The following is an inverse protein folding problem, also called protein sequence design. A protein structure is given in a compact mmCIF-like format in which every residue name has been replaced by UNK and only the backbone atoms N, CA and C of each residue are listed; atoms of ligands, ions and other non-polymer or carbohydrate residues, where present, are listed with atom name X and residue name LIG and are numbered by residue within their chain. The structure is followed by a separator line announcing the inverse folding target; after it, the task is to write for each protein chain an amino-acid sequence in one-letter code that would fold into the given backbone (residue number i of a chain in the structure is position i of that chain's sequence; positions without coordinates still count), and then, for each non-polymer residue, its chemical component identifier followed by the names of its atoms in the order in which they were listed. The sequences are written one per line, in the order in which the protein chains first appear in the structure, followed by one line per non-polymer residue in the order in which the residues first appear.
data_IF_074021039624
#
_entry.id   IF_074021039624
#
_cell.length_a   1.000
_cell.length_b   1.000
_cell.length_c   1.000
_cell.angle_alpha   90.00
_cell.angle_beta   90.00
_cell.angle_gamma   90.00
#
_symmetry.space_group_name_H-M   'P 1'
#
loop_
_entity.id
_entity.type
_entity.pdbx_description
1 polymer ?
#
# COMPACT_ATOMS: atom_id res chain seq x y z
N UNK A 1 -16.63 9.50 -8.57
CA UNK A 1 -15.99 9.10 -7.17
C UNK A 1 -14.41 9.93 -6.90
N UNK A 2 -14.43 10.24 -5.72
CA UNK A 2 -12.95 10.60 -5.35
C UNK A 2 -11.54 9.31 -4.82
N UNK A 3 -10.57 9.77 -5.06
CA UNK A 3 -9.23 8.74 -4.67
C UNK A 3 -9.32 8.39 -3.25
N UNK A 4 -8.96 7.93 -3.21
CA UNK A 4 -8.66 7.66 -1.44
C UNK A 4 -7.05 7.78 -1.42
N UNK A 5 -6.55 8.93 -0.52
CA UNK A 5 -4.97 9.49 -0.25
C UNK A 5 -4.68 9.01 1.20
N UNK A 6 -3.49 8.87 1.05
CA UNK A 6 -2.32 8.51 2.25
C UNK A 6 -1.86 9.69 2.63
N UNK A 7 -2.48 10.64 3.51
CA UNK A 7 -2.24 11.98 4.04
C UNK A 7 -0.94 11.96 5.27
N UNK A 8 -1.01 10.79 6.15
CA UNK A 8 0.13 10.76 7.29
C UNK A 8 0.08 9.69 7.75
N UNK A 9 1.90 8.82 7.91
CA UNK A 9 2.30 8.26 8.93
C UNK A 9 3.38 8.48 9.62
N UNK A 10 2.98 8.41 11.19
CA UNK A 10 3.88 9.13 12.35
C UNK A 10 3.72 9.00 13.45
N UNK A 11 4.03 10.17 14.33
CA UNK A 11 3.14 10.33 15.75
C UNK A 11 1.91 10.90 15.57
N UNK A 12 1.24 10.26 16.68
CA UNK A 12 -0.51 10.87 16.57
C UNK A 12 -0.89 11.98 16.22
N UNK A 13 -1.26 12.62 15.65
CA UNK A 13 -1.99 13.93 15.40
C UNK A 13 -3.41 14.33 16.35
N UNK A 14 -3.16 15.17 17.14
CA UNK A 14 -4.25 15.47 18.18
C UNK A 14 -5.69 15.84 17.40
N UNK A 15 -5.15 17.03 16.57
CA UNK A 15 -6.27 17.58 15.11
C UNK A 15 -6.14 16.86 14.53
N UNK A 16 -6.65 16.30 13.39
CA UNK A 16 -6.81 15.79 12.04
C UNK A 16 -7.84 16.68 11.16
N UNK A 17 -8.55 17.22 11.78
CA UNK A 17 -9.27 18.56 10.94
C UNK A 17 -8.52 19.32 9.99
N UNK A 18 -7.08 19.69 10.36
CA UNK A 18 -6.74 20.62 8.87
C UNK A 18 -6.35 19.39 8.23
N UNK A 19 -6.00 17.94 8.24
CA UNK A 19 -5.75 17.26 7.25
C UNK A 19 -6.49 17.16 5.95
N UNK A 20 -7.94 17.23 6.61
CA UNK A 20 -9.32 17.09 5.44
C UNK A 20 -9.41 18.10 4.52
N UNK A 21 -8.78 19.53 5.02
CA UNK A 21 -8.66 20.24 3.94
C UNK A 21 -7.07 20.05 3.26
N UNK A 22 -6.48 19.45 3.52
CA UNK A 22 -5.19 19.75 2.50
C UNK A 22 -5.53 18.94 1.06
N UNK A 23 -4.79 19.68 0.26
CA UNK A 23 -5.09 19.63 -1.21
C UNK A 23 -3.62 19.22 -1.74
N UNK A 24 -3.73 18.16 -2.10
CA UNK A 24 -2.39 18.29 -3.22
C UNK A 24 -2.06 18.70 -4.42
N UNK A 25 -1.01 19.56 -4.59
CA UNK A 25 -0.69 20.32 -5.42
C UNK A 25 -0.43 19.30 -6.63
N UNK A 26 -1.28 19.70 -7.72
CA UNK A 26 -1.65 18.77 -8.45
C UNK A 26 -0.73 19.57 -9.86
N UNK A 27 0.22 19.12 -10.00
CA UNK A 27 0.96 19.37 -10.94
C UNK A 27 0.36 19.17 -12.47
N UNK A 28 0.45 19.59 -12.91
CA UNK A 28 0.05 18.81 -14.49
C UNK A 28 0.73 18.34 -15.39
N UNK A 29 2.32 18.02 -14.93
CA UNK A 29 3.05 16.84 -15.78
C UNK A 29 3.43 16.15 -14.67
N UNK A 30 3.40 16.33 -13.02
CA UNK A 30 3.72 15.64 -12.52
C UNK A 30 2.00 15.16 -11.32
N UNK A 31 1.76 14.05 -12.05
CA UNK A 31 0.80 13.23 -11.20
C UNK A 31 0.95 12.55 -10.54
N UNK A 32 1.72 13.16 -9.50
CA UNK A 32 2.28 12.54 -7.80
C UNK A 32 0.94 12.93 -6.71
N UNK A 33 -0.02 12.47 -6.91
CA UNK A 33 -0.66 12.56 -5.59
C UNK A 33 -0.02 11.18 -4.81
N UNK A 34 -0.67 11.49 -3.62
CA UNK A 34 -0.78 10.88 -2.25
C UNK A 34 -1.99 9.42 -2.36
N UNK A 35 -2.01 9.28 -3.23
CA UNK A 35 -2.97 7.79 -2.94
C UNK A 35 -2.71 5.90 -2.76
N UNK A 36 -3.68 5.98 -1.85
CA UNK A 36 -2.81 5.48 -0.75
C UNK A 36 -2.60 3.84 -1.48
N UNK A 37 -3.77 3.36 -2.66
CA UNK A 37 -3.31 2.27 -3.18
C UNK A 37 -3.49 2.63 -5.07
N UNK A 38 -2.18 3.48 -5.38
CA UNK A 38 -2.12 3.26 -6.91
C UNK A 38 -2.42 2.24 -7.87
N UNK A 39 -3.42 2.21 -8.74
CA UNK A 39 -3.37 1.20 -9.94
C UNK A 39 -2.84 1.74 -11.25
N UNK A 40 -2.09 0.82 -11.80
CA UNK A 40 -1.55 0.84 -13.14
C UNK A 40 -2.98 1.13 -14.14
N UNK A 41 -2.61 2.66 -14.99
CA UNK A 41 -3.84 3.32 -15.73
C UNK A 41 -4.51 4.56 -15.07
N UNK A 42 -4.17 4.08 -13.67
CA UNK A 42 -4.73 5.37 -13.13
C UNK A 42 -4.08 7.11 -13.65
N UNK A 43 -3.95 7.76 -12.59
CA UNK A 43 -3.38 8.88 -13.00
C UNK A 43 -2.15 9.39 -12.04
N UNK A 44 -1.96 8.17 -11.52
CA UNK A 44 -0.50 8.62 -10.60
C UNK A 44 0.92 7.22 -12.00
N UNK A 45 1.70 8.27 -11.62
CA UNK A 45 3.07 7.80 -12.04
C UNK A 45 3.85 7.03 -11.32
N UNK A 46 3.75 6.58 -9.99
CA UNK A 46 4.27 6.20 -9.23
C UNK A 46 4.22 4.10 -9.75
N UNK A 47 5.22 3.98 -9.09
CA UNK A 47 5.08 2.52 -9.60
C UNK A 47 3.82 1.81 -8.77
N UNK A 48 2.82 1.16 -9.70
CA UNK A 48 1.25 0.75 -9.40
C UNK A 48 1.78 -0.45 -8.34
N UNK A 49 0.83 0.07 -7.03
CA UNK A 49 0.55 -1.45 -6.51
C UNK A 49 -0.72 -2.03 -6.86
N UNK A 50 -1.19 -2.13 -7.66
CA UNK A 50 -1.87 -3.22 -8.16
C UNK A 50 -1.86 -3.29 -9.88
N UNK A 51 -1.65 -4.10 -10.78
CA UNK A 51 -1.58 -3.99 -11.74
C UNK A 51 -2.27 -5.66 -12.26
N UNK A 52 -3.22 -5.13 -13.47
CA UNK A 52 -4.53 -6.48 -13.89
C UNK A 52 -4.65 -6.15 -15.42
N UNK A 53 -4.71 -7.32 -15.99
CA UNK A 53 -5.23 -7.56 -16.94
C UNK A 53 -6.94 -7.52 -16.80
N UNK A 54 -7.84 -7.30 -17.20
CA UNK A 54 -9.45 -7.57 -17.19
C UNK A 54 -9.53 -8.70 -18.34
N UNK A 55 -10.77 -9.20 -17.63
CA UNK A 55 -11.43 -9.85 -18.68
C UNK A 55 -11.47 -9.84 -20.19
N UNK A 56 -11.68 -7.98 -20.52
CA UNK A 56 -11.47 -7.64 -21.80
C UNK A 56 -10.70 -7.81 -22.54
N UNK A 57 -9.18 -7.58 -21.45
CA UNK A 57 -7.98 -7.12 -22.47
C UNK A 57 -7.37 -6.19 -21.62
N UNK A 58 -8.14 -4.74 -21.12
CA UNK A 58 -7.56 -3.59 -20.46
C UNK A 58 -6.59 -4.11 -19.04
N UNK A 59 -6.00 -3.20 -19.79
CA UNK A 59 -4.70 -2.83 -18.38
C UNK A 59 -5.09 -1.81 -17.85
N UNK A 60 -6.00 -0.88 -17.93
CA UNK A 60 -6.53 -0.11 -16.96
C UNK A 60 -7.17 0.26 -16.34
N UNK A 61 -7.00 0.11 -14.99
CA UNK A 61 -7.22 0.50 -13.39
C UNK A 61 -7.52 1.86 -12.50
N UNK A 62 -9.08 2.01 -12.48
CA UNK A 62 -8.85 3.34 -11.61
C UNK A 62 -10.03 3.57 -10.61
N UNK A 63 -9.36 2.93 -9.44
CA UNK A 63 -9.66 2.82 -8.18
C UNK A 63 -10.59 3.73 -7.80
N UNK A 64 -11.98 3.56 -7.35
CA UNK A 64 -12.96 4.97 -6.87
C UNK A 64 -13.71 4.71 -5.34
N UNK A 65 -13.34 5.49 -4.73
CA UNK A 65 -13.78 5.32 -2.97
C UNK A 65 -15.35 4.99 -3.17
N UNK A 66 -15.32 3.72 -2.71
CA UNK A 66 -16.93 3.41 -2.41
C UNK A 66 -17.36 3.75 -0.73
N UNK A 67 -16.85 3.41 0.05
CA UNK A 67 -17.26 3.39 1.63
C UNK A 67 -16.42 3.01 2.30
N UNK A 68 -16.59 3.01 3.82
CA UNK A 68 -15.74 2.43 4.69
C UNK A 68 -16.26 2.02 5.52
N UNK A 69 -15.55 1.24 6.84
CA UNK A 69 -15.91 0.96 8.16
C UNK A 69 -15.18 0.45 9.08
N UNK A 70 -15.18 1.70 9.94
CA UNK A 70 -14.82 0.97 11.40
C UNK A 70 -14.99 0.11 12.82
N UNK A 71 -14.73 -0.58 12.71
CA UNK A 71 -15.06 -1.57 14.31
C UNK A 71 -14.00 -1.62 15.25
N UNK A 72 -14.21 -1.54 16.21
CA UNK A 72 -13.26 -2.24 17.39
C UNK A 72 -13.70 -3.82 17.35
N UNK A 73 -12.47 -4.76 17.82
CA UNK A 73 -12.59 -6.10 17.69
C UNK A 73 -13.00 -6.55 18.95
N UNK A 74 -12.59 -7.97 19.11
CA UNK A 74 -13.09 -8.28 20.31
C UNK A 74 -12.07 -7.87 21.83
N UNK A 75 -10.79 -7.32 21.59
CA UNK A 75 -10.25 -6.70 22.16
C UNK A 75 -10.26 -5.46 21.52
N UNK A 76 -10.80 -4.36 22.73
CA UNK A 76 -11.53 -3.20 22.69
C UNK A 76 -9.78 -2.33 22.18
N UNK A 77 -8.43 -3.09 22.31
CA UNK A 77 -7.34 -2.34 22.05
C UNK A 77 -7.46 -2.12 20.68
N UNK A 78 -8.32 -3.14 19.91
CA UNK A 78 -7.92 -3.65 18.45
C UNK A 78 -8.50 -2.62 17.46
N UNK A 79 -8.45 -2.00 16.76
CA UNK A 79 -9.47 -1.39 15.70
C UNK A 79 -9.15 -1.72 14.31
N UNK A 80 -10.34 -2.14 13.77
CA UNK A 80 -10.19 -2.24 12.49
C UNK A 80 -10.69 -1.33 11.48
N UNK A 81 -10.09 -0.75 10.35
CA UNK A 81 -10.82 0.01 9.23
C UNK A 81 -10.83 -0.66 8.04
N UNK A 82 -11.86 -0.45 7.39
CA UNK A 82 -11.75 -1.65 5.91
C UNK A 82 -12.34 -0.40 4.88
N UNK A 83 -11.36 0.22 4.02
CA UNK A 83 -11.46 0.88 3.00
C UNK A 83 -12.05 0.12 1.78
N UNK A 84 -13.19 0.19 1.14
CA UNK A 84 -13.80 0.00 -0.22
C UNK A 84 -13.59 0.78 -1.17
N UNK A 85 -12.76 0.27 -2.29
CA UNK A 85 -12.71 0.77 -3.41
C UNK A 85 -13.80 0.01 -4.50
N UNK A 86 -13.45 0.22 -5.84
CA UNK A 86 -13.89 -0.30 -6.73
C UNK A 86 -13.07 0.28 -8.16
N UNK A 87 -13.28 -0.75 -9.25
CA UNK A 87 -12.83 0.28 -10.41
C UNK A 87 -13.68 0.68 -11.49
N UNK A 88 -13.40 2.05 -11.84
CA UNK A 88 -14.79 2.98 -12.58
C UNK A 88 -15.50 2.45 -13.76
N UNK A 89 -14.95 1.22 -14.57
CA UNK A 89 -14.99 0.78 -15.48
C UNK A 89 -15.30 -0.80 -15.37
N UNK A 90 -14.42 -1.38 -14.74
CA UNK A 90 -14.67 -2.84 -14.63
C UNK A 90 -15.18 -3.43 -13.15
N UNK A 91 -16.23 -4.32 -13.06
CA UNK A 91 -16.34 -4.69 -11.92
C UNK A 91 -15.08 -5.69 -10.88
N UNK A 92 -14.34 -5.02 -10.79
CA UNK A 92 -13.24 -5.25 -9.75
C UNK A 92 -13.33 -4.29 -8.54
N UNK A 93 -13.45 -5.03 -7.26
CA UNK A 93 -13.34 -4.52 -6.20
C UNK A 93 -12.02 -4.73 -5.49
N UNK A 94 -11.34 -3.46 -4.57
CA UNK A 94 -11.00 -3.88 -3.90
C UNK A 94 -10.61 -2.71 -2.69
N UNK A 95 -10.20 -3.72 -1.26
CA UNK A 95 -10.56 -3.48 0.21
C UNK A 95 -9.13 -3.68 0.62
N UNK A 96 -8.86 -2.01 1.42
CA UNK A 96 -7.99 -1.63 2.65
C UNK A 96 -8.22 -2.24 3.53
N UNK A 97 -7.73 -3.04 3.98
CA UNK A 97 -7.99 -3.57 5.32
C UNK A 97 -6.72 -3.04 6.35
N UNK A 98 -6.78 -2.09 7.25
CA UNK A 98 -6.13 -1.50 8.37
C UNK A 98 -6.53 -1.60 9.95
N UNK A 99 -5.65 -2.44 10.52
CA UNK A 99 -5.79 -2.88 11.94
C UNK A 99 -4.86 -2.44 12.58
N UNK A 100 -5.39 -1.54 13.52
CA UNK A 100 -4.65 -0.55 14.74
C UNK A 100 -4.26 -1.81 15.89
N UNK A 101 -3.46 -1.86 16.59
CA UNK A 101 -3.07 -2.17 18.05
C UNK A 101 -2.69 -1.44 18.48
N UNK A 102 -3.53 -0.43 19.55
CA UNK A 102 -3.44 0.55 20.25
C UNK A 102 -1.98 0.75 21.16
N UNK A 103 -2.18 -0.75 21.93
CA UNK A 103 -1.15 -0.74 23.16
C UNK A 103 -0.23 -1.33 22.81
N UNK A 104 0.14 -1.86 21.20
CA UNK A 104 1.34 -2.18 20.91
C UNK A 104 1.86 -1.89 19.97
N UNK A 105 1.12 -0.81 19.53
CA UNK A 105 1.93 0.83 18.51
C UNK A 105 2.34 0.29 16.92
N UNK A 106 0.98 -0.55 17.11
CA UNK A 106 1.31 -1.68 15.52
C UNK A 106 0.18 -1.51 14.24
N UNK A 107 0.28 -1.12 13.46
CA UNK A 107 -0.28 -0.94 12.63
C UNK A 107 -0.88 -2.28 11.30
N UNK A 108 -1.40 -3.48 10.86
CA UNK A 108 -1.29 -4.26 9.84
C UNK A 108 -1.88 -3.81 8.57
N UNK A 109 -1.27 -3.86 7.58
CA UNK A 109 -2.05 -3.51 6.10
C UNK A 109 -2.56 -4.84 5.57
N UNK A 110 -3.85 -5.09 4.93
CA UNK A 110 -3.86 -5.80 3.77
C UNK A 110 -4.36 -5.26 2.46
N UNK A 111 -4.59 -6.16 1.40
CA UNK A 111 -5.58 -5.68 0.17
C UNK A 111 -6.02 -6.84 0.44
N UNK A 112 -7.38 -7.14 -0.10
CA UNK A 112 -8.42 -8.01 -0.71
C UNK A 112 -8.62 -7.64 -1.75
N UNK A 113 -8.64 -8.54 -3.12
CA UNK A 113 -8.69 -7.91 -4.14
C UNK A 113 -10.04 -9.03 -4.78
N UNK A 114 -11.06 -8.78 -5.45
CA UNK A 114 -11.93 -9.19 -5.88
C UNK A 114 -12.82 -9.02 -7.07
N UNK A 115 -12.39 -10.24 -8.27
CA UNK A 115 -12.94 -10.02 -9.37
C UNK A 115 -14.36 -10.65 -9.51
N UNK A 116 -15.31 -9.42 -9.78
CA UNK A 116 -16.66 -9.56 -10.17
C UNK A 116 -16.82 -9.70 -11.20
N UNK A 117 -15.78 -9.59 -12.81
CA UNK A 117 -16.49 -9.62 -14.10
C UNK A 117 -16.69 -10.89 -14.12
N UNK A 118 -16.92 -11.11 -15.59
CA UNK A 118 -17.59 -12.32 -15.88
C UNK A 118 -16.67 -13.17 -16.99
N UNK A 119 -15.40 -13.15 -16.75
CA UNK A 119 -14.04 -13.48 -17.24
C UNK A 119 -12.98 -13.57 -16.13
N UNK A 120 -12.27 -14.43 -16.28
CA UNK A 120 -10.89 -14.44 -16.08
C UNK A 120 -10.16 -12.65 -15.48
N UNK A 121 -9.27 -12.43 -14.66
CA UNK A 121 -8.18 -11.66 -14.91
C UNK A 121 -7.18 -12.00 -14.36
N UNK A 122 -5.76 -11.49 -15.01
CA UNK A 122 -4.54 -11.95 -14.78
C UNK A 122 -4.30 -10.72 -13.40
N UNK A 123 -3.47 -11.12 -12.68
CA UNK A 123 -2.82 -10.07 -11.33
C UNK A 123 -1.42 -10.42 -12.13
N UNK A 124 -0.94 -9.37 -12.75
CA UNK A 124 0.45 -9.09 -12.66
C UNK A 124 1.52 -8.69 -11.54
N UNK A 125 0.82 -8.21 -10.74
CA UNK A 125 1.73 -7.85 -9.34
C UNK A 125 0.34 -6.82 -8.53
N UNK A 126 0.34 -6.82 -7.35
CA UNK A 126 -0.46 -7.19 -5.89
C UNK A 126 0.57 -6.27 -4.69
N UNK A 127 0.17 -5.56 -4.21
CA UNK A 127 0.87 -5.40 -2.69
C UNK A 127 -0.22 -5.34 -1.31
N UNK A 128 0.31 -5.79 -0.87
CA UNK A 128 -0.52 -5.72 0.87
C UNK A 128 -0.48 -4.15 1.53
N UNK A 129 0.17 -3.47 0.95
CA UNK A 129 0.80 -1.87 1.19
C UNK A 129 1.31 -1.32 0.04
N UNK A 130 0.97 0.10 -0.23
CA UNK A 130 1.58 1.26 -0.65
C UNK A 130 1.83 2.53 0.39
N UNK A 131 2.86 3.25 0.45
CA UNK A 131 2.81 4.10 1.46
C UNK A 131 3.65 5.11 1.12
N UNK A 132 3.60 6.29 0.63
CA UNK A 132 4.11 7.63 -0.03
C UNK A 132 4.69 8.44 1.22
N UNK A 133 5.85 7.50 1.80
CA UNK A 133 6.73 8.33 2.53
C UNK A 133 7.43 9.91 2.09
N UNK A 134 7.04 10.65 3.14
CA UNK A 134 7.90 12.41 2.65
C UNK A 134 8.83 12.15 3.15
N UNK A 135 10.00 12.52 3.25
CA UNK A 135 11.66 12.56 3.81
C UNK A 135 12.69 13.13 3.27
N UNK A 136 13.80 13.93 3.72
CA UNK A 136 14.68 14.81 3.03
C UNK A 136 15.61 13.35 2.85
N UNK A 137 15.65 12.87 3.77
CA UNK A 137 16.45 11.40 3.45
C UNK A 137 15.30 10.04 3.96
N UNK A 138 16.20 9.10 3.41
CA UNK A 138 15.34 7.52 3.60
C UNK A 138 16.45 6.90 4.11
N UNK A 139 16.65 5.65 5.09
CA UNK A 139 17.62 5.02 5.24
C UNK A 139 16.78 3.36 5.47
N UNK A 140 17.21 2.68 4.24
CA UNK A 140 16.51 1.51 4.55
C UNK A 140 17.34 0.59 5.25
N UNK A 141 17.25 0.08 6.17
CA UNK A 141 17.57 -1.46 7.41
C UNK A 141 16.99 -2.60 7.36
N UNK A 142 17.65 -3.76 6.51
CA UNK A 142 16.98 -4.54 7.08
C UNK A 142 17.86 -5.69 7.20
N UNK A 143 17.73 -6.85 7.17
CA UNK A 143 18.49 -8.15 7.80
C UNK A 143 18.57 -8.88 6.22
N UNK A 144 19.71 -9.63 6.32
CA UNK A 144 20.28 -11.03 5.26
C UNK A 144 20.90 -11.65 5.95
N UNK A 145 21.17 -12.94 5.94
CA UNK A 145 21.28 -14.40 6.19
C UNK A 145 22.22 -15.42 5.54
N UNK A 146 22.83 -16.14 5.93
CA UNK A 146 23.34 -17.25 5.29
C UNK A 146 23.67 -18.56 6.67
N UNK A 147 23.09 -19.34 6.25
CA UNK A 147 23.85 -20.74 7.50
C UNK A 147 24.95 -20.05 8.60
N UNK A 148 24.43 -19.98 9.61
CA UNK A 148 25.50 -19.51 10.67
C UNK A 148 25.83 -18.36 10.53
N UNK A 149 25.17 -17.48 10.19
CA UNK A 149 25.35 -15.74 9.97
C UNK A 149 23.75 -15.37 9.39
N UNK A 150 22.97 -15.81 10.56
CA UNK A 150 22.06 -15.31 10.18
C UNK A 150 21.34 -13.83 10.81
N UNK A 151 20.41 -12.86 10.40
CA UNK A 151 19.78 -11.84 10.72
C UNK A 151 21.14 -10.62 10.91
N UNK A 152 22.14 -10.53 9.98
CA UNK A 152 22.97 -9.43 9.71
C UNK A 152 22.04 -8.53 9.06
N UNK A 153 22.51 -7.19 9.41
CA UNK A 153 21.67 -6.07 9.98
C UNK A 153 22.60 -5.05 8.54
N UNK A 154 21.84 -4.85 7.44
CA UNK A 154 22.74 -3.73 6.67
C UNK A 154 21.88 -2.79 6.39
N UNK A 155 22.59 -1.53 6.23
CA UNK A 155 21.77 -0.28 6.40
C UNK A 155 22.44 0.80 4.74
N UNK A 156 20.87 1.17 4.01
CA UNK A 156 21.30 1.76 2.33
C UNK A 156 20.70 2.82 2.75
N UNK A 157 21.60 4.05 2.63
CA UNK A 157 21.14 5.11 1.87
C UNK A 157 20.06 4.80 0.73
N UNK A 158 19.00 5.49 0.81
CA UNK A 158 18.49 4.97 -0.49
C UNK A 158 18.56 6.92 -1.41
N UNK A 159 18.98 6.67 -2.38
CA UNK A 159 18.90 7.36 -3.54
C UNK A 159 18.47 7.70 -4.69
N UNK A 160 18.49 8.64 -6.05
CA UNK A 160 16.93 8.11 -6.91
C UNK A 160 17.41 6.90 -7.59
N UNK A 161 15.95 6.33 -7.75
CA UNK A 161 15.85 5.22 -8.44
C UNK A 161 15.17 3.97 -7.41
N UNK A 162 14.90 2.86 -7.87
CA UNK A 162 14.31 1.74 -6.58
C UNK A 162 15.52 0.96 -6.36
N UNK A 163 15.14 0.47 -4.72
CA UNK A 163 15.87 -1.02 -4.16
C UNK A 163 14.66 -1.34 -3.48
N UNK A 164 15.18 -2.73 -4.29
CA UNK A 164 14.14 -3.91 -3.86
C UNK A 164 15.02 -5.30 -3.04
N UNK A 165 14.39 -5.27 -2.12
CA UNK A 165 14.53 -6.85 -1.11
C UNK A 165 13.63 -8.00 -1.51
N UNK A 166 14.22 -8.91 -1.67
CA UNK A 166 13.17 -10.40 -1.74
C UNK A 166 13.83 -11.46 -1.55
N UNK A 167 13.16 -12.62 -1.11
CA UNK A 167 13.44 -13.70 -1.02
C UNK A 167 12.54 -14.58 -1.54
N UNK A 168 13.37 -15.19 -2.07
CA UNK A 168 12.66 -16.75 -3.17
C UNK A 168 12.84 -17.68 -2.39
N UNK A 169 13.15 -17.69 -0.77
CA UNK A 169 12.93 -18.81 -0.04
C UNK A 169 12.28 -18.70 1.58
N UNK A 170 11.19 -17.88 0.94
CA UNK A 170 10.14 -17.82 2.16
C UNK A 170 11.01 -17.19 3.50
N UNK A 171 10.64 -16.68 4.44
CA UNK A 171 11.03 -16.32 5.80
C UNK A 171 12.36 -16.72 6.49
N UNK A 172 12.75 -17.67 5.51
CA UNK A 172 13.70 -18.14 6.11
C UNK A 172 14.93 -16.94 6.28
N UNK A 173 15.75 -16.54 7.32
CA UNK A 173 16.62 -16.01 7.98
C UNK A 173 18.64 -16.40 7.45
N UNK A 174 18.41 -17.72 6.88
CA UNK A 174 19.63 -18.73 6.50
C UNK A 174 19.93 -18.35 5.18
N UNK A 175 19.32 -17.98 4.32
CA UNK A 175 19.71 -17.64 2.83
C UNK A 175 18.95 -16.58 1.87
N UNK A 176 18.56 -15.83 2.48
CA UNK A 176 17.45 -14.95 2.11
C UNK A 176 17.62 -13.37 2.88
N UNK A 177 17.74 -12.19 2.19
CA UNK A 177 17.23 -11.70 2.52
C UNK A 177 15.39 -11.19 3.15
N UNK A 178 16.02 -10.66 4.04
CA UNK A 178 14.38 -10.00 5.27
C UNK A 178 14.47 -8.69 5.06
N UNK A 179 12.99 -8.15 4.53
CA UNK A 179 12.78 -6.73 4.79
C UNK A 179 11.90 -6.57 5.91
#
# INVERSE_FOLDING_TARGET
GEEVRFLHFGGRIDDPAPLAGYRSYRHPDHNTEDVAYPAFGGRNYHEPALRVTHADGDLNTELRYVSHRTRKLADDNVTETVVRMTDAVQPLDVELVYTAYARENVITTRAVIRNREKGPVTLHSFYSSAMPLRAEKYLLTHLHGAWTREAQVEHTLLTHGSKSIASTRGLRTTHAENP
#
